data_IF_844807673390
#
_entry.id   IF_844807673390
#
_cell.length_a   1.000
_cell.length_b   1.000
_cell.length_c   1.000
_cell.angle_alpha   90.00
_cell.angle_beta   90.00
_cell.angle_gamma   90.00
#
_symmetry.space_group_name_H-M   'P 1'
#
loop_
_entity.id
_entity.type
_entity.pdbx_description
1 polymer ?
#
# COMPACT_ATOMS: atom_id res chain seq x y z
N UNK A 1 19.17 -51.89 73.17
CA UNK A 1 17.82 -51.93 72.71
C UNK A 1 18.21 -50.22 72.75
N UNK A 2 18.10 -49.35 71.47
CA UNK A 2 17.34 -48.88 70.59
C UNK A 2 16.15 -47.91 71.89
N UNK A 3 16.06 -47.00 72.01
CA UNK A 3 15.22 -45.80 71.12
C UNK A 3 16.03 -44.89 69.92
N UNK A 4 16.07 -44.42 69.01
CA UNK A 4 16.70 -43.36 68.63
C UNK A 4 15.99 -42.37 68.37
N UNK A 5 15.99 -40.87 68.76
CA UNK A 5 15.17 -39.97 68.52
C UNK A 5 15.92 -39.20 67.37
N UNK A 6 15.63 -39.43 65.99
CA UNK A 6 15.64 -38.30 65.02
C UNK A 6 14.58 -37.23 64.90
N UNK A 7 15.11 -36.11 65.71
CA UNK A 7 14.40 -34.93 64.97
C UNK A 7 14.42 -34.76 63.55
N UNK A 8 13.70 -35.28 62.81
CA UNK A 8 13.81 -34.50 61.42
C UNK A 8 13.63 -32.97 61.16
N UNK A 9 15.00 -32.16 60.61
CA UNK A 9 14.90 -30.86 60.41
C UNK A 9 14.07 -31.02 59.35
N UNK A 10 12.91 -30.01 58.96
CA UNK A 10 12.26 -29.31 58.01
C UNK A 10 13.31 -28.47 57.76
N UNK A 11 13.29 -29.63 56.15
CA UNK A 11 14.09 -29.09 54.69
C UNK A 11 12.67 -28.36 54.12
N UNK A 12 12.87 -27.23 54.36
CA UNK A 12 11.77 -26.18 53.41
C UNK A 12 12.27 -25.68 52.28
N UNK A 13 12.20 -26.63 51.71
CA UNK A 13 12.70 -26.79 49.53
C UNK A 13 11.83 -25.25 49.38
N UNK A 14 12.47 -24.35 49.64
CA UNK A 14 12.67 -22.97 49.00
C UNK A 14 12.92 -23.19 48.04
N UNK A 15 11.80 -23.60 47.01
CA UNK A 15 11.95 -23.69 45.42
C UNK A 15 11.83 -22.10 45.26
N UNK A 16 13.46 -21.85 45.33
CA UNK A 16 13.84 -20.35 44.45
C UNK A 16 13.44 -20.94 43.08
N UNK A 17 12.38 -20.39 42.36
CA UNK A 17 12.25 -20.19 41.14
C UNK A 17 12.25 -19.32 40.38
N UNK A 18 13.81 -19.52 39.91
CA UNK A 18 14.79 -18.63 39.37
C UNK A 18 13.97 -18.86 38.00
N UNK A 19 12.84 -17.71 38.15
CA UNK A 19 12.28 -17.59 36.58
C UNK A 19 13.18 -17.38 35.80
N UNK A 20 13.63 -18.04 34.98
CA UNK A 20 14.49 -18.12 34.00
C UNK A 20 13.12 -17.73 32.67
N UNK A 21 12.55 -16.30 33.23
CA UNK A 21 12.19 -16.09 31.73
C UNK A 21 12.35 -16.38 30.43
N UNK A 22 11.79 -17.51 29.49
CA UNK A 22 13.11 -17.32 28.39
C UNK A 22 12.45 -16.32 27.91
N UNK A 23 14.37 -15.92 27.31
CA UNK A 23 14.36 -14.88 26.50
C UNK A 23 13.83 -15.24 25.59
N UNK A 24 12.33 -14.45 24.65
CA UNK A 24 11.79 -14.36 22.83
C UNK A 24 11.34 -15.88 22.79
N UNK A 25 10.69 -16.04 23.99
CA UNK A 25 9.48 -17.23 23.91
C UNK A 25 7.96 -16.99 23.57
N UNK A 26 7.83 -15.57 23.77
CA UNK A 26 6.21 -15.30 23.83
C UNK A 26 6.02 -14.54 22.39
N UNK A 27 5.14 -15.64 22.20
CA UNK A 27 4.68 -15.00 20.65
C UNK A 27 3.25 -14.00 20.62
N UNK A 28 2.75 -13.50 19.47
CA UNK A 28 2.19 -12.20 19.28
C UNK A 28 0.96 -12.74 20.38
N UNK A 29 0.31 -11.83 21.22
CA UNK A 29 -0.69 -12.02 22.47
C UNK A 29 -0.51 -12.70 23.26
N UNK A 30 0.77 -13.43 23.30
CA UNK A 30 1.16 -14.37 24.50
C UNK A 30 1.43 -13.25 25.80
N UNK A 31 1.05 -13.50 27.11
CA UNK A 31 1.86 -13.24 28.00
C UNK A 31 3.18 -12.45 28.08
N UNK A 32 3.62 -11.15 28.65
CA UNK A 32 4.92 -10.85 29.08
C UNK A 32 5.19 -9.70 30.31
N UNK A 33 5.91 -9.70 30.64
CA UNK A 33 6.18 -8.81 32.03
C UNK A 33 7.51 -7.61 31.10
N UNK A 34 7.98 -7.89 30.13
CA UNK A 34 9.30 -6.69 29.71
C UNK A 34 9.35 -7.62 27.90
N UNK A 35 9.69 -6.80 27.35
CA UNK A 35 9.84 -6.54 25.72
C UNK A 35 10.57 -7.69 25.43
N UNK A 36 11.80 -8.00 26.14
CA UNK A 36 12.61 -8.96 26.13
C UNK A 36 12.10 -10.41 25.76
N UNK A 37 11.44 -10.77 26.55
CA UNK A 37 10.40 -11.92 26.96
C UNK A 37 9.79 -12.33 25.03
N UNK A 38 9.36 -10.93 24.28
CA UNK A 38 8.52 -11.52 22.90
C UNK A 38 9.50 -11.85 21.93
N UNK A 39 9.07 -12.94 21.02
CA UNK A 39 9.98 -13.46 20.65
C UNK A 39 10.69 -12.84 19.51
N UNK A 40 10.30 -11.85 18.49
CA UNK A 40 10.85 -10.93 17.84
C UNK A 40 11.37 -9.47 18.30
N UNK A 41 12.30 -8.80 18.05
CA UNK A 41 12.55 -7.33 18.33
C UNK A 41 11.88 -6.24 17.82
N UNK A 42 10.63 -6.99 17.05
CA UNK A 42 9.92 -5.94 16.18
C UNK A 42 8.30 -6.23 17.07
N UNK A 43 8.34 -7.04 18.47
CA UNK A 43 7.69 -6.82 19.29
C UNK A 43 8.03 -6.08 20.53
N UNK A 44 6.90 -5.29 21.38
CA UNK A 44 7.16 -4.84 22.59
C UNK A 44 5.99 -5.50 23.48
N UNK A 45 6.32 -5.21 24.56
CA UNK A 45 5.44 -5.79 25.94
C UNK A 45 4.55 -4.65 26.42
N UNK A 46 3.32 -4.51 25.71
CA UNK A 46 2.28 -3.55 25.83
C UNK A 46 1.11 -4.35 26.79
N UNK A 47 0.88 -3.71 27.80
CA UNK A 47 -0.17 -4.08 28.72
C UNK A 47 -0.25 -5.20 29.07
N UNK A 48 1.17 -5.99 29.40
CA UNK A 48 1.37 -7.41 29.46
C UNK A 48 1.20 -8.66 28.34
N UNK A 49 0.97 -7.70 27.81
CA UNK A 49 0.93 -9.11 26.03
C UNK A 49 1.88 -8.41 24.97
N UNK A 50 2.68 -9.44 24.51
CA UNK A 50 2.89 -9.14 23.06
C UNK A 50 2.95 -8.26 22.18
N UNK A 51 3.13 -7.52 21.24
CA UNK A 51 2.31 -6.43 20.15
C UNK A 51 3.57 -6.27 19.28
N UNK A 52 3.12 -6.37 18.28
CA UNK A 52 4.06 -5.60 16.88
C UNK A 52 4.10 -4.48 17.60
N UNK A 53 5.36 -3.78 17.36
CA UNK A 53 5.63 -2.03 17.22
C UNK A 53 4.98 -1.34 16.36
N UNK A 54 5.11 -0.40 16.62
CA UNK A 54 4.07 0.87 15.20
C UNK A 54 4.11 0.34 13.87
N UNK A 55 3.43 0.47 12.92
CA UNK A 55 3.58 0.31 11.26
C UNK A 55 3.65 -1.82 11.57
N UNK A 56 3.79 -2.49 12.04
CA UNK A 56 4.56 -3.55 11.63
C UNK A 56 2.55 -4.26 11.89
N UNK A 57 2.28 -5.28 11.58
CA UNK A 57 1.26 -6.29 11.97
C UNK A 57 1.74 -8.12 12.03
N UNK A 58 0.65 -9.02 12.75
CA UNK A 58 1.59 -9.97 13.26
C UNK A 58 0.96 -10.68 12.04
N UNK A 59 2.26 -11.39 11.76
CA UNK A 59 2.10 -12.92 10.75
C UNK A 59 1.11 -13.58 11.20
N UNK A 60 0.80 -14.89 10.38
CA UNK A 60 -0.26 -15.65 10.30
C UNK A 60 -0.25 -16.79 11.54
N UNK A 61 1.22 -17.22 11.93
CA UNK A 61 1.51 -17.80 12.77
C UNK A 61 2.37 -17.10 14.12
N UNK A 62 1.28 -16.18 14.38
CA UNK A 62 2.11 -14.84 15.72
C UNK A 62 3.55 -15.41 15.55
N UNK A 63 4.59 -15.57 14.80
CA UNK A 63 5.84 -15.47 15.32
C UNK A 63 6.45 -14.33 14.77
N UNK A 64 5.96 -13.70 13.88
CA UNK A 64 6.54 -12.06 13.30
C UNK A 64 6.19 -11.37 13.53
N UNK A 65 6.81 -9.86 13.34
CA UNK A 65 5.62 -8.89 12.71
C UNK A 65 6.31 -8.89 11.30
N UNK A 66 5.18 -8.10 10.63
CA UNK A 66 5.42 -8.12 9.37
C UNK A 66 5.51 -6.28 9.13
N UNK A 67 6.64 -5.87 8.28
CA UNK A 67 6.61 -4.19 8.04
C UNK A 67 5.16 -4.02 7.18
N UNK A 68 4.90 -2.92 7.58
CA UNK A 68 3.98 -1.77 6.58
C UNK A 68 4.95 -0.87 5.92
N UNK A 69 4.67 -0.22 4.73
CA UNK A 69 4.83 1.12 4.11
C UNK A 69 5.10 2.17 5.32
N UNK A 70 6.09 2.93 5.74
CA UNK A 70 6.58 3.83 6.76
C UNK A 70 7.01 2.91 7.70
N UNK A 71 7.09 1.47 8.23
CA UNK A 71 7.45 1.10 9.53
C UNK A 71 9.41 1.89 9.53
N UNK A 72 10.15 2.32 10.54
CA UNK A 72 11.25 2.48 10.83
C UNK A 72 11.84 1.27 10.45
N UNK A 73 12.79 1.76 10.01
CA UNK A 73 14.17 0.63 9.62
C UNK A 73 15.10 1.37 9.46
N UNK A 74 16.47 0.68 9.74
CA UNK A 74 18.13 1.05 9.05
C UNK A 74 19.03 0.17 8.36
N UNK A 75 18.42 -0.73 7.80
CA UNK A 75 18.42 -1.76 7.00
C UNK A 75 17.49 -2.44 6.11
N UNK A 76 17.30 -2.49 4.76
CA UNK A 76 16.13 -2.90 4.11
C UNK A 76 15.90 -4.21 4.52
N UNK A 77 16.43 -4.80 5.05
CA UNK A 77 16.24 -5.90 5.48
C UNK A 77 15.33 -6.10 6.80
N UNK A 78 15.08 -5.03 7.78
CA UNK A 78 14.08 -4.43 8.60
C UNK A 78 12.79 -4.30 7.84
N UNK A 79 12.86 -4.19 6.83
CA UNK A 79 11.25 -4.23 5.74
C UNK A 79 11.04 -5.32 5.35
N UNK A 80 11.30 -6.71 6.32
CA UNK A 80 11.08 -8.06 6.38
C UNK A 80 9.34 -8.24 6.42
N UNK A 81 9.20 -9.43 5.22
CA UNK A 81 7.43 -9.57 5.08
C UNK A 81 6.83 -8.67 4.26
N UNK A 82 6.95 -7.02 3.81
CA UNK A 82 6.46 -6.45 2.61
C UNK A 82 7.65 -6.37 1.61
N UNK A 83 6.95 -7.07 0.19
CA UNK A 83 7.42 -7.53 -0.74
C UNK A 83 7.44 -6.46 -1.24
N UNK A 84 8.41 -5.68 -2.25
CA UNK A 84 9.29 -5.30 -3.05
C UNK A 84 8.94 -3.75 -2.26
N UNK A 85 9.71 -4.05 -1.35
CA UNK A 85 10.13 -2.40 -0.25
C UNK A 85 11.51 -2.34 0.28
N UNK A 86 12.25 -1.25 0.27
CA UNK A 86 13.50 -0.84 0.83
C UNK A 86 13.24 -0.17 1.84
N UNK A 87 14.08 0.37 2.85
CA UNK A 87 14.63 1.05 3.93
C UNK A 87 14.93 2.56 3.00
N UNK A 88 14.25 3.19 3.04
CA UNK A 88 14.73 5.13 2.58
C UNK A 88 15.42 5.18 3.91
N UNK A 89 16.83 5.62 3.07
CA UNK A 89 17.86 6.16 3.62
C UNK A 89 18.14 7.15 4.66
N UNK A 90 17.58 8.30 3.91
CA UNK A 90 17.22 9.58 4.85
C UNK A 90 15.86 9.86 5.64
N UNK A 91 14.95 8.72 4.98
CA UNK A 91 13.69 9.00 6.42
C UNK A 91 13.69 7.88 7.17
N UNK A 92 14.24 6.86 6.88
CA UNK A 92 14.80 5.75 7.71
C UNK A 92 13.57 4.89 7.70
N UNK A 93 12.32 5.28 7.37
CA UNK A 93 10.99 4.36 6.83
C UNK A 93 11.24 3.57 5.60
N UNK A 94 10.48 2.45 5.54
CA UNK A 94 10.48 1.70 4.59
C UNK A 94 9.33 2.28 3.48
N UNK A 95 10.24 2.19 2.51
CA UNK A 95 9.13 2.59 0.91
C UNK A 95 8.93 1.40 -0.07
N UNK A 96 7.64 1.36 -0.69
CA UNK A 96 7.56 1.10 -1.95
C UNK A 96 8.67 1.45 -2.82
N UNK A 97 9.68 0.27 -3.19
CA UNK A 97 10.75 0.22 -4.64
C UNK A 97 9.68 1.30 -5.90
N UNK A 98 10.91 1.89 -6.51
CA UNK A 98 10.27 2.37 -7.49
C UNK A 98 9.54 1.67 -8.80
N UNK A 99 7.94 2.02 -9.33
CA UNK A 99 7.42 1.13 -10.14
C UNK A 99 5.91 0.40 -8.98
N UNK A 100 6.54 0.58 -8.02
CA UNK A 100 5.12 0.06 -6.77
C UNK A 100 4.69 1.39 -5.89
N UNK A 101 3.47 1.07 -5.54
CA UNK A 101 2.87 2.04 -4.59
C UNK A 101 2.16 1.13 -3.35
N UNK A 102 2.24 2.02 -2.07
CA UNK A 102 1.53 1.08 -1.23
C UNK A 102 0.42 1.38 -1.26
N UNK A 103 -0.46 0.20 -0.55
CA UNK A 103 -2.40 0.18 -0.10
C UNK A 103 -2.22 0.80 0.34
N UNK A 104 -3.49 1.16 0.82
CA UNK A 104 -4.38 2.06 1.08
C UNK A 104 -3.88 1.97 2.99
N UNK A 105 -4.02 0.96 3.49
CA UNK A 105 -3.38 0.05 4.63
C UNK A 105 -2.05 -0.05 5.03
N UNK A 106 -0.98 0.07 3.86
CA UNK A 106 0.31 0.26 3.98
C UNK A 106 0.92 -1.35 4.33
N UNK A 107 0.16 -2.27 3.82
CA UNK A 107 0.60 -3.34 4.35
C UNK A 107 1.07 -4.35 3.07
N UNK A 108 1.14 -3.82 1.43
CA UNK A 108 1.21 -3.95 0.10
C UNK A 108 1.85 -2.98 -0.52
N UNK A 109 2.94 -3.29 -1.23
CA UNK A 109 3.11 -2.57 -2.51
C UNK A 109 2.85 -3.12 -3.69
N UNK A 110 1.82 -2.55 -4.07
CA UNK A 110 1.17 -3.00 -5.07
C UNK A 110 2.10 -1.55 -6.38
N UNK A 111 2.49 -3.32 -7.20
CA UNK A 111 2.71 -2.63 -8.87
C UNK A 111 1.96 -1.70 -9.68
N UNK A 112 2.78 -0.52 -9.77
CA UNK A 112 2.42 0.50 -11.29
C UNK A 112 1.75 -0.02 -12.09
N UNK A 113 0.64 0.48 -12.58
CA UNK A 113 0.09 -0.29 -14.14
C UNK A 113 -0.47 0.93 -14.82
N UNK A 114 -0.24 0.57 -15.87
CA UNK A 114 -0.51 1.24 -17.22
C UNK A 114 -2.45 1.40 -17.42
N UNK A 115 -2.45 2.39 -18.62
CA UNK A 115 -3.73 1.88 -19.19
C UNK A 115 -3.96 1.18 -20.00
N UNK A 116 -5.31 -0.02 -19.42
CA UNK A 116 -5.58 -1.23 -19.90
C UNK A 116 -5.08 -2.64 -19.55
N UNK A 117 -4.02 -2.00 -18.27
CA UNK A 117 -3.34 -2.71 -17.32
C UNK A 117 -3.80 -3.34 -16.53
N UNK A 118 -3.89 -4.68 -15.95
CA UNK A 118 -4.17 -5.22 -14.41
C UNK A 118 -3.97 -4.54 -13.42
N UNK A 119 -5.23 -4.26 -12.66
CA UNK A 119 -5.34 -3.28 -11.52
C UNK A 119 -6.02 -4.45 -10.44
N UNK A 120 -5.75 -4.23 -9.12
CA UNK A 120 -6.71 -4.41 -7.93
C UNK A 120 -7.49 -3.39 -7.22
N UNK A 121 -6.58 -2.39 -7.24
CA UNK A 121 -7.10 -0.78 -6.34
C UNK A 121 -6.60 0.30 -7.24
N UNK A 122 -7.67 1.21 -6.97
CA UNK A 122 -7.18 2.59 -8.01
C UNK A 122 -5.89 3.08 -8.17
N UNK A 123 -4.70 2.85 -6.60
CA UNK A 123 -3.45 3.68 -6.48
C UNK A 123 -2.79 3.03 -7.92
N UNK A 124 -3.14 1.64 -8.28
CA UNK A 124 -2.05 1.24 -9.66
C UNK A 124 -2.16 2.20 -10.36
N UNK A 125 -3.37 2.47 -10.81
CA UNK A 125 -3.55 3.54 -11.92
C UNK A 125 -3.28 4.94 -11.41
N UNK A 126 -3.51 5.75 -10.70
CA UNK A 126 -3.34 6.85 -10.75
C UNK A 126 -2.23 7.25 -10.45
N UNK A 127 -1.04 6.42 -10.18
CA UNK A 127 0.39 6.74 -10.33
C UNK A 127 0.81 6.98 -11.15
N UNK A 128 0.60 6.40 -12.71
CA UNK A 128 1.03 6.46 -14.02
C UNK A 128 -0.03 7.24 -14.61
N UNK A 129 -1.51 7.27 -14.18
CA UNK A 129 -2.53 7.72 -15.49
C UNK A 129 -3.09 9.16 -15.28
N UNK A 130 -2.61 9.32 -13.67
CA UNK A 130 -2.89 10.56 -13.05
C UNK A 130 -4.43 10.13 -12.10
N UNK A 131 -4.51 11.33 -11.34
CA UNK A 131 -6.19 10.94 -10.52
C UNK A 131 -7.38 10.87 -11.29
N UNK A 132 -7.38 11.01 -12.55
CA UNK A 132 -8.46 10.27 -13.31
C UNK A 132 -8.28 8.97 -13.78
N UNK A 133 -7.83 8.46 -13.80
CA UNK A 133 -7.81 6.96 -13.54
C UNK A 133 -8.04 6.36 -12.43
N UNK A 134 -9.13 4.75 -12.82
CA UNK A 134 -9.63 4.09 -11.83
C UNK A 134 -9.14 2.92 -11.86
N UNK A 135 -9.38 1.95 -11.15
CA UNK A 135 -9.34 0.33 -11.38
C UNK A 135 -10.50 0.27 -11.82
N UNK A 136 -11.08 -0.54 -12.76
CA UNK A 136 -12.44 -0.73 -13.34
C UNK A 136 -12.53 -2.44 -13.28
N UNK A 137 -12.95 -2.79 -12.73
CA UNK A 137 -13.25 -4.05 -12.32
C UNK A 137 -14.39 -4.82 -13.76
N UNK A 138 -14.10 -5.72 -14.17
CA UNK A 138 -15.18 -6.28 -15.56
C UNK A 138 -15.77 -7.43 -15.10
N UNK A 139 -16.87 -6.94 -15.41
CA UNK A 139 -18.29 -8.08 -14.85
C UNK A 139 -17.98 -9.31 -14.99
N UNK A 140 -17.35 -9.29 -15.86
CA UNK A 140 -17.48 -11.25 -16.77
C UNK A 140 -16.11 -11.96 -16.05
N UNK A 141 -15.44 -11.28 -15.67
CA UNK A 141 -14.08 -11.81 -15.36
C UNK A 141 -13.46 -11.55 -13.86
N UNK A 142 -13.83 -10.60 -13.14
CA UNK A 142 -13.86 -9.79 -11.79
C UNK A 142 -12.56 -9.32 -11.84
N UNK A 143 -12.07 -9.22 -12.65
CA UNK A 143 -10.12 -8.72 -12.82
C UNK A 143 -10.63 -7.35 -13.14
N UNK A 144 -9.49 -6.43 -12.57
CA UNK A 144 -9.65 -4.69 -12.55
C UNK A 144 -8.89 -4.80 -13.67
N UNK A 145 -9.09 -3.92 -14.31
CA UNK A 145 -8.11 -2.83 -15.58
C UNK A 145 -8.26 -1.67 -15.41
N UNK A 146 -7.24 -0.80 -15.83
CA UNK A 146 -7.02 0.74 -15.10
C UNK A 146 -7.51 1.33 -16.52
N UNK A 147 -8.33 2.42 -16.21
CA UNK A 147 -9.49 2.79 -17.01
C UNK A 147 -9.34 4.38 -17.11
N UNK A 148 -9.44 5.32 -18.16
CA UNK A 148 -10.19 6.64 -17.27
C UNK A 148 -11.50 6.71 -16.91
N UNK A 149 -11.92 7.61 -15.97
CA UNK A 149 -13.12 7.66 -15.01
C UNK A 149 -13.96 8.57 -16.07
N UNK A 150 -14.97 8.44 -15.47
CA UNK A 150 -15.91 9.31 -16.55
C UNK A 150 -15.87 10.88 -16.73
N UNK A 151 -16.17 11.09 -18.31
CA UNK A 151 -15.81 12.64 -18.48
C UNK A 151 -14.24 12.90 -18.52
N UNK A 152 -13.43 11.56 -18.89
CA UNK A 152 -12.21 11.72 -18.73
C UNK A 152 -11.77 10.70 -20.10
N UNK A 153 -10.70 10.88 -20.77
CA UNK A 153 -10.21 9.69 -21.91
C UNK A 153 -8.68 10.28 -21.78
N UNK A 154 -8.10 8.56 -22.20
CA UNK A 154 -6.74 8.32 -22.23
C UNK A 154 -5.82 9.26 -23.99
N UNK A 155 -5.16 9.92 -23.25
CA UNK A 155 -4.49 10.94 -23.98
C UNK A 155 -2.78 10.05 -24.67
N UNK A 156 -3.14 9.85 -25.54
CA UNK A 156 -1.73 8.90 -26.33
C UNK A 156 -0.06 9.77 -26.55
N UNK A 157 -0.55 11.60 -26.40
CA UNK A 157 0.61 12.54 -26.31
C UNK A 157 0.85 12.37 -24.83
N UNK A 158 -0.20 12.54 -24.04
CA UNK A 158 0.41 13.20 -22.61
C UNK A 158 0.39 11.78 -21.24
N UNK A 159 0.26 10.74 -22.13
CA UNK A 159 -0.17 9.21 -21.75
C UNK A 159 -0.66 8.99 -20.50
N UNK A 160 -1.95 9.91 -20.18
CA UNK A 160 -2.59 9.86 -18.88
C UNK A 160 -3.72 10.24 -18.97
N UNK A 161 -4.76 9.97 -18.38
CA UNK A 161 -6.24 10.20 -18.29
C UNK A 161 -6.27 11.67 -18.08
N UNK A 162 -7.02 12.31 -18.96
CA UNK A 162 -7.02 13.72 -19.02
C UNK A 162 -8.56 14.05 -18.83
N UNK A 163 -8.56 15.58 -18.77
CA UNK A 163 -10.13 16.02 -18.75
C UNK A 163 -10.56 15.86 -20.17
N UNK A 164 -11.96 15.49 -20.82
CA UNK A 164 -12.43 15.81 -21.54
C UNK A 164 -13.46 16.97 -22.20
N UNK A 165 -12.83 17.31 -22.71
CA UNK A 165 -13.62 19.27 -22.85
C UNK A 165 -14.10 18.66 -24.41
N UNK A 166 -15.26 19.48 -24.59
CA UNK A 166 -16.15 19.26 -25.82
C UNK A 166 -15.76 20.55 -27.00
N UNK A 167 -16.16 20.35 -27.74
CA UNK A 167 -16.42 21.68 -29.16
C UNK A 167 -17.21 22.79 -28.05
N UNK A 168 -16.74 23.84 -28.46
CA UNK A 168 -16.75 25.43 -27.66
C UNK A 168 -16.99 24.88 -25.81
N UNK A 169 -16.32 24.30 -25.43
CA UNK A 169 -15.96 24.46 -23.90
C UNK A 169 -14.69 24.96 -24.08
N UNK A 170 -14.52 25.42 -22.78
CA UNK A 170 -13.16 25.74 -22.52
C UNK A 170 -11.94 24.69 -22.18
N UNK A 171 -10.92 25.49 -22.94
CA UNK A 171 -9.57 24.36 -22.43
C UNK A 171 -8.70 24.90 -22.42
N UNK A 172 -7.73 24.42 -21.79
CA UNK A 172 -5.89 24.52 -21.79
C UNK A 172 -4.88 24.01 -22.62
N UNK A 173 -5.36 22.73 -22.64
CA UNK A 173 -4.39 21.99 -23.71
C UNK A 173 -5.36 21.62 -24.72
N UNK A 174 -4.94 21.31 -26.53
CA UNK A 174 -5.59 20.61 -27.08
C UNK A 174 -5.50 19.15 -26.69
N UNK A 175 -4.80 18.58 -26.28
CA UNK A 175 -5.14 17.04 -25.90
C UNK A 175 -6.79 17.01 -25.29
N UNK A 176 -6.83 18.05 -24.58
CA UNK A 176 -8.27 18.36 -23.60
C UNK A 176 -9.66 18.21 -24.67
N UNK A 177 -9.48 18.41 -26.11
CA UNK A 177 -10.55 18.47 -26.98
C UNK A 177 -10.72 17.52 -27.68
N UNK A 178 -12.25 17.02 -27.89
CA UNK A 178 -13.14 15.75 -28.36
C UNK A 178 -13.98 16.17 -28.93
N UNK A 179 -14.08 15.75 -29.99
CA UNK A 179 -16.06 15.56 -30.40
C UNK A 179 -16.89 14.63 -29.55
N UNK A 180 -18.42 15.01 -30.32
CA UNK A 180 -18.97 13.97 -29.93
C UNK A 180 -18.37 12.69 -29.86
N UNK A 181 -18.01 12.19 -30.86
CA UNK A 181 -17.50 10.78 -31.45
C UNK A 181 -16.59 10.33 -30.53
N UNK A 182 -15.72 10.98 -29.73
CA UNK A 182 -14.59 10.94 -29.09
C UNK A 182 -13.43 10.73 -29.87
N UNK A 183 -13.67 11.60 -31.19
CA UNK A 183 -12.22 10.85 -32.04
C UNK A 183 -11.43 11.94 -32.01
N UNK A 184 -10.04 11.78 -31.16
CA UNK A 184 -8.68 12.09 -31.16
C UNK A 184 -8.34 13.05 -32.48
N UNK A 185 -7.62 14.44 -31.80
CA UNK A 185 -7.07 14.78 -33.48
C UNK A 185 -7.97 15.32 -34.33
N UNK A 186 -9.09 15.25 -33.97
CA UNK A 186 -10.29 16.20 -34.85
C UNK A 186 -10.28 17.49 -34.15
N UNK A 187 -10.15 17.74 -33.10
CA UNK A 187 -10.67 19.35 -32.72
C UNK A 187 -9.00 20.09 -32.02
N UNK A 188 -8.98 21.03 -31.88
CA UNK A 188 -7.93 21.63 -30.99
C UNK A 188 -8.22 22.69 -30.16
N UNK A 189 -7.48 23.04 -28.84
CA UNK A 189 -7.84 24.43 -28.29
C UNK A 189 -7.48 25.55 -28.88
N UNK A 190 -8.09 26.38 -29.04
CA UNK A 190 -7.69 27.66 -29.90
C UNK A 190 -8.69 28.63 -28.94
N UNK A 191 -7.64 29.91 -28.49
CA UNK A 191 -8.05 31.37 -27.91
C UNK A 191 -8.78 30.83 -26.76
N UNK A 192 -8.33 29.29 -25.75
CA UNK A 192 -9.03 29.25 -24.95
C UNK A 192 -10.40 28.29 -24.94
N UNK A 193 -10.76 27.97 -25.93
CA UNK A 193 -11.85 27.32 -26.29
C UNK A 193 -11.57 26.01 -27.77
N UNK A 194 -12.27 24.65 -27.43
CA UNK A 194 -12.19 23.38 -28.05
C UNK A 194 -12.94 23.62 -29.47
N UNK A 195 -12.14 23.57 -30.72
CA UNK A 195 -12.58 24.16 -31.99
C UNK A 195 -12.23 23.42 -32.94
N UNK A 196 -12.47 22.89 -34.06
CA UNK A 196 -12.58 22.68 -35.28
C UNK A 196 -10.87 22.25 -35.74
N UNK A 197 -9.96 21.62 -35.94
CA UNK A 197 -8.97 21.46 -36.72
C UNK A 197 -9.56 22.09 -38.31
N UNK A 198 -8.20 23.36 -38.46
CA UNK A 198 -8.12 23.89 -39.85
C UNK A 198 -9.27 23.27 -41.05
N UNK A 199 -9.90 23.88 -42.04
CA UNK A 199 -10.83 23.33 -42.72
C UNK A 199 -11.78 22.52 -42.96
N UNK A 200 -12.31 22.38 -41.34
CA UNK A 200 -13.43 21.64 -40.71
C UNK A 200 -14.36 22.72 -40.17
N UNK A 201 -15.45 22.28 -40.51
CA UNK A 201 -16.63 23.47 -39.91
C UNK A 201 -17.13 22.28 -38.21
N UNK A 202 -17.98 22.73 -37.51
CA UNK A 202 -18.50 22.28 -36.37
C UNK A 202 -20.18 22.01 -37.04
N UNK A 203 -20.71 21.11 -36.82
CA UNK A 203 -22.19 20.39 -37.19
C UNK A 203 -22.37 19.72 -35.84
N UNK A 204 -23.41 19.63 -35.06
CA UNK A 204 -24.10 19.36 -34.26
C UNK A 204 -22.75 18.47 -32.76
N UNK A 205 -21.83 18.90 -32.76
CA UNK A 205 -20.89 18.30 -32.28
C UNK A 205 -19.75 18.02 -32.52
N UNK A 206 -19.96 17.94 -33.78
CA UNK A 206 -18.91 16.70 -34.66
C UNK A 206 -18.19 18.16 -35.84
N UNK A 207 -16.63 17.57 -36.38
CA UNK A 207 -16.03 18.38 -37.42
C UNK A 207 -16.61 18.04 -38.32
N UNK A 208 -16.34 18.31 -39.50
CA UNK A 208 -16.81 17.94 -40.77
C UNK A 208 -16.07 18.72 -41.99
#
# INVERSE_FOLDING_TARGET
MRELHIITPFCILLFIFTGTQGLNSALYGESCDVDKQCLTRQMTCESGTCRCIDQHYASEDNRNCIAKARSACYESADCYGLQNSECHEDEKTCVCISGYQPSEDYTQCLAESRYQGSCELKIQCTATLGDLAVCQIQVDTSAGICNCTTGSHYSTIEQRCIQTKYLNDACVNVTQCMTKELKENQATCKDGKCVCNEGKYERDGLCK
#
